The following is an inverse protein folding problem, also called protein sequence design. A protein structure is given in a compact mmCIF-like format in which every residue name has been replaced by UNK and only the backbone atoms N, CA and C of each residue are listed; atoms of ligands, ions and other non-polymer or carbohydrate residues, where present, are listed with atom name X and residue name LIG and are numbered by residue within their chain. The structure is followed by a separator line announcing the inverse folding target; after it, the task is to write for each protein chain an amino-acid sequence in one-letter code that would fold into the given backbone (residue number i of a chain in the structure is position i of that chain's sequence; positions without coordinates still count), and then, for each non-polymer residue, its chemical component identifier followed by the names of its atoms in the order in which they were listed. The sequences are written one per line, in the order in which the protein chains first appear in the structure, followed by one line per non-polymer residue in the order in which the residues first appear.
data_IF_428202565261
#
_entry.id   IF_428202565261
#
_cell.length_a   1.000
_cell.length_b   1.000
_cell.length_c   1.000
_cell.angle_alpha   90.00
_cell.angle_beta   90.00
_cell.angle_gamma   90.00
#
_symmetry.space_group_name_H-M   'P 1'
#
loop_
_entity.id
_entity.type
_entity.pdbx_description
1 polymer ?
#
# COMPACT_ATOMS: atom_id res chain seq x y z
N UNK A 1 4.88 19.02 -4.80
CA UNK A 1 3.87 18.99 -3.93
C UNK A 1 3.88 17.25 -4.29
N UNK A 2 3.36 16.42 -2.96
CA UNK A 2 2.59 15.26 -3.40
C UNK A 2 1.34 15.48 -3.24
N UNK A 3 0.82 14.43 -4.26
CA UNK A 3 -1.07 14.56 -4.55
C UNK A 3 -0.97 12.48 -4.84
N UNK A 4 -2.05 12.49 -4.73
CA UNK A 4 -2.70 10.98 -4.69
C UNK A 4 -3.98 10.62 -6.04
N UNK A 5 -3.72 10.03 -6.90
CA UNK A 5 -5.37 9.51 -7.50
C UNK A 5 -5.67 8.72 -6.98
N UNK A 6 -7.27 8.27 -6.75
CA UNK A 6 -7.69 7.15 -6.51
C UNK A 6 -8.58 6.65 -7.38
N UNK A 7 -8.56 5.88 -7.83
CA UNK A 7 -9.41 4.98 -8.84
C UNK A 7 -10.11 3.48 -8.20
N UNK A 8 -11.01 2.91 -8.99
CA UNK A 8 -11.26 1.48 -8.79
C UNK A 8 -10.40 1.14 -10.29
N UNK A 9 -10.87 -0.13 -9.80
CA UNK A 9 -9.58 -1.34 -10.88
C UNK A 9 -10.59 -2.70 -11.47
N UNK A 10 -10.65 -2.65 -12.62
CA UNK A 10 -11.81 -4.09 -12.54
C UNK A 10 -10.29 -5.19 -13.28
N UNK A 11 -10.58 -6.39 -12.79
CA UNK A 11 -9.89 -7.44 -13.70
C UNK A 11 -10.81 -8.04 -15.15
N UNK A 12 -9.81 -8.07 -16.03
CA UNK A 12 -10.09 -8.40 -17.41
C UNK A 12 -11.24 -9.72 -17.89
N UNK A 13 -10.89 -10.55 -17.01
CA UNK A 13 -11.41 -11.57 -16.66
C UNK A 13 -12.13 -12.61 -14.94
N UNK A 14 -12.70 -13.29 -15.09
CA UNK A 14 -12.88 -14.00 -13.78
C UNK A 14 -11.40 -14.82 -13.07
N UNK A 15 -11.25 -15.26 -14.02
CA UNK A 15 -9.66 -15.77 -13.76
C UNK A 15 -8.74 -14.79 -13.30
N UNK A 16 -8.68 -13.55 -14.04
CA UNK A 16 -7.55 -12.51 -13.97
C UNK A 16 -8.59 -12.21 -12.43
N UNK A 17 -9.75 -11.80 -11.92
CA UNK A 17 -10.40 -11.53 -10.55
C UNK A 17 -9.57 -12.39 -9.40
N UNK A 18 -9.46 -13.80 -9.73
CA UNK A 18 -9.29 -14.88 -8.49
C UNK A 18 -7.75 -15.08 -8.34
N UNK A 19 -6.81 -14.80 -9.63
CA UNK A 19 -5.95 -14.42 -9.34
C UNK A 19 -5.40 -13.05 -8.39
N UNK A 20 -5.66 -11.76 -8.82
CA UNK A 20 -5.78 -11.04 -7.88
C UNK A 20 -5.84 -10.91 -6.54
N UNK A 21 -7.35 -11.75 -5.80
CA UNK A 21 -7.44 -11.74 -4.86
C UNK A 21 -6.35 -12.96 -4.11
N UNK A 22 -6.19 -13.84 -4.54
CA UNK A 22 -5.00 -14.61 -4.19
C UNK A 22 -3.75 -13.70 -4.18
N UNK A 23 -3.25 -12.87 -4.45
CA UNK A 23 -2.43 -12.19 -4.89
C UNK A 23 -2.37 -11.43 -3.39
N UNK A 24 -3.58 -10.77 -3.07
CA UNK A 24 -4.04 -9.87 -2.18
C UNK A 24 -3.97 -10.76 -0.57
N UNK A 25 -4.75 -11.73 -1.03
CA UNK A 25 -4.46 -12.53 0.13
C UNK A 25 -3.24 -12.82 0.46
N UNK A 26 -2.57 -13.74 -0.30
CA UNK A 26 -0.78 -13.62 0.05
C UNK A 26 -0.60 -12.21 0.92
N UNK A 27 -0.66 -11.46 0.52
CA UNK A 27 0.10 -10.02 1.24
C UNK A 27 -1.04 -9.94 2.24
N UNK A 28 -1.71 -9.89 2.69
CA UNK A 28 -2.39 -10.08 3.88
C UNK A 28 -2.03 -11.16 4.70
N UNK A 29 -1.43 -12.78 4.32
CA UNK A 29 -0.96 -13.53 4.96
C UNK A 29 0.26 -12.88 5.57
N UNK A 30 1.01 -12.63 4.96
CA UNK A 30 2.33 -12.23 4.96
C UNK A 30 2.34 -10.92 5.92
N UNK A 31 1.52 -9.68 5.81
CA UNK A 31 1.53 -9.07 7.46
C UNK A 31 1.01 -9.25 8.35
N UNK A 32 -0.05 -10.63 8.41
CA UNK A 32 -0.15 -11.09 9.28
C UNK A 32 1.12 -12.05 10.28
N UNK A 33 1.65 -12.84 9.40
CA UNK A 33 2.97 -13.64 9.86
C UNK A 33 4.29 -12.75 10.31
N UNK A 34 4.45 -11.79 9.53
CA UNK A 34 5.59 -10.41 9.71
C UNK A 34 5.10 -9.86 11.65
N UNK A 35 3.77 -9.43 11.33
CA UNK A 35 3.41 -8.81 12.47
C UNK A 35 3.18 -9.72 13.83
N UNK A 36 2.83 -10.79 14.03
CA UNK A 36 3.07 -11.80 14.63
C UNK A 36 4.35 -12.23 15.43
N UNK A 37 5.08 -11.97 14.11
CA UNK A 37 7.18 -12.28 14.67
C UNK A 37 7.39 -11.42 15.48
N UNK A 38 7.14 -10.31 15.32
CA UNK A 38 6.95 -8.61 15.89
C UNK A 38 6.39 -8.59 17.42
N UNK A 39 5.42 -8.96 17.23
CA UNK A 39 4.29 -8.99 18.60
C UNK A 39 5.19 -9.92 19.79
N UNK A 40 5.27 -11.62 18.97
CA UNK A 40 6.01 -12.04 19.90
C UNK A 40 7.08 -12.08 20.31
N UNK A 41 8.13 -11.44 19.96
CA UNK A 41 9.04 -10.21 20.52
C UNK A 41 9.26 -8.99 21.28
N UNK A 42 7.91 -8.49 21.16
CA UNK A 42 7.60 -7.26 21.77
C UNK A 42 7.44 -7.54 23.30
N UNK A 43 8.36 -6.61 23.86
CA UNK A 43 7.91 -6.38 25.24
C UNK A 43 7.41 -5.24 25.47
N UNK A 44 6.39 -4.98 26.33
CA UNK A 44 5.99 -3.46 26.73
C UNK A 44 6.47 -3.18 28.04
N UNK A 45 7.20 -3.54 29.01
CA UNK A 45 7.88 -3.66 30.13
C UNK A 45 8.74 -2.02 29.90
N UNK A 46 9.86 -2.16 28.86
CA UNK A 46 10.86 -0.77 29.16
C UNK A 46 10.25 0.73 28.43
N UNK A 47 9.20 0.54 27.83
CA UNK A 47 8.45 1.71 27.58
C UNK A 47 9.11 2.78 26.38
N UNK A 48 10.20 1.95 25.74
CA UNK A 48 10.96 2.60 24.39
C UNK A 48 10.80 1.29 22.92
N UNK A 49 11.90 1.92 22.26
CA UNK A 49 11.99 0.95 21.21
C UNK A 49 12.01 -0.44 21.55
N UNK A 50 11.72 -1.38 21.25
CA UNK A 50 12.37 -2.63 21.49
C UNK A 50 12.98 -3.14 20.11
N UNK A 51 14.64 -3.24 20.54
CA UNK A 51 15.25 -3.46 19.26
C UNK A 51 14.75 -5.05 18.92
N UNK A 52 14.34 -6.06 19.42
CA UNK A 52 13.90 -7.83 19.82
C UNK A 52 12.81 -7.43 18.48
N UNK A 53 12.02 -6.94 18.06
CA UNK A 53 10.90 -6.25 16.99
C UNK A 53 11.68 -6.19 15.89
N UNK A 54 12.76 -6.00 15.73
CA UNK A 54 13.49 -6.31 14.66
C UNK A 54 14.24 -7.35 13.98
N UNK A 55 14.37 -8.13 14.74
CA UNK A 55 14.61 -9.65 14.82
C UNK A 55 14.00 -10.68 14.46
N UNK A 56 12.62 -10.05 13.36
CA UNK A 56 11.68 -10.75 13.42
C UNK A 56 12.73 -11.29 11.85
N UNK A 57 11.75 -12.89 11.45
CA UNK A 57 12.97 -13.46 10.12
C UNK A 57 12.46 -13.05 9.13
N UNK A 58 12.60 -11.87 8.58
CA UNK A 58 11.70 -11.09 7.66
C UNK A 58 12.43 -11.74 5.96
N UNK A 59 13.39 -12.13 5.78
CA UNK A 59 14.23 -12.57 4.85
C UNK A 59 13.69 -14.11 4.83
N UNK A 60 13.33 -15.01 5.73
CA UNK A 60 12.94 -16.34 5.48
C UNK A 60 10.91 -15.86 5.22
N UNK A 61 10.29 -14.89 5.93
CA UNK A 61 9.06 -14.53 5.47
C UNK A 61 8.99 -14.28 3.67
N UNK A 62 10.10 -13.13 3.76
CA UNK A 62 10.06 -12.90 2.03
C UNK A 62 10.39 -14.04 1.17
N UNK A 63 11.32 -15.22 1.19
CA UNK A 63 10.75 -16.36 0.64
C UNK A 63 10.28 -16.87 0.18
N UNK A 64 9.67 -17.27 1.47
CA UNK A 64 8.31 -18.03 1.77
C UNK A 64 6.68 -17.61 0.83
N UNK A 65 7.20 -16.00 0.68
CA UNK A 65 6.25 -15.67 -0.32
C UNK A 65 6.17 -15.33 -1.62
N UNK A 66 7.67 -14.33 -1.68
CA UNK A 66 8.24 -13.87 -3.07
C UNK A 66 8.00 -14.98 -4.16
N UNK A 67 7.71 -16.67 -3.77
CA UNK A 67 6.54 -16.98 -5.36
C UNK A 67 5.49 -16.75 -6.00
N UNK A 68 4.73 -16.31 -4.91
CA UNK A 68 3.32 -15.87 -5.29
C UNK A 68 2.81 -14.48 -5.59
N UNK A 69 3.88 -13.74 -4.45
CA UNK A 69 3.85 -12.22 -4.65
C UNK A 69 4.71 -11.45 -6.09
N UNK A 70 5.79 -11.76 -5.68
CA UNK A 70 7.10 -11.27 -6.50
C UNK A 70 7.93 -10.84 -5.84
N UNK A 71 9.15 -10.84 -5.57
CA UNK A 71 10.19 -10.82 -4.11
C UNK A 71 10.02 -8.99 -4.15
N UNK A 72 9.47 -7.90 -5.03
CA UNK A 72 9.80 -6.69 -4.73
C UNK A 72 8.27 -6.41 -4.14
N UNK A 73 7.08 -7.17 -4.54
CA UNK A 73 5.95 -6.70 -3.48
C UNK A 73 6.11 -7.62 -2.09
N UNK A 74 6.61 -8.56 -2.14
CA UNK A 74 7.04 -9.01 -0.84
C UNK A 74 7.92 -8.41 -0.09
N UNK A 75 8.91 -8.14 -0.08
CA UNK A 75 9.38 -6.88 0.35
C UNK A 75 8.65 -5.73 0.66
N UNK A 76 8.15 -5.06 0.08
CA UNK A 76 7.14 -4.05 0.06
C UNK A 76 5.52 -4.26 1.11
N UNK A 77 5.19 -5.26 1.38
CA UNK A 77 4.58 -5.54 2.86
C UNK A 77 5.33 -5.27 3.73
N UNK A 78 6.25 -6.38 4.05
CA UNK A 78 7.35 -6.07 4.92
C UNK A 78 7.66 -4.79 5.25
N UNK A 79 7.72 -3.85 4.61
CA UNK A 79 8.47 -2.67 4.83
C UNK A 79 7.18 -1.56 5.14
N UNK A 80 6.10 -2.16 4.96
CA UNK A 80 5.09 -1.34 4.89
C UNK A 80 4.47 -1.79 6.66
N UNK A 81 5.07 -2.84 7.29
CA UNK A 81 5.00 -3.57 8.36
C UNK A 81 5.43 -2.74 9.26
N UNK A 82 7.21 -2.54 8.95
CA UNK A 82 7.82 -1.87 9.42
C UNK A 82 7.77 -1.05 9.62
N UNK A 83 7.12 0.27 8.45
CA UNK A 83 6.69 1.63 8.66
C UNK A 83 5.48 1.92 9.79
N UNK A 84 4.69 0.55 9.59
CA UNK A 84 3.12 0.92 10.86
C UNK A 84 4.45 0.70 12.30
N UNK A 85 5.21 -0.21 13.05
CA UNK A 85 5.91 -0.04 13.85
C UNK A 85 6.95 0.59 14.38
N UNK A 86 7.29 1.33 13.83
CA UNK A 86 8.07 2.83 13.85
C UNK A 86 6.90 3.74 14.28
N UNK A 87 5.90 3.71 13.52
CA UNK A 87 4.36 4.87 13.64
C UNK A 87 3.41 4.53 15.10
N UNK A 88 3.72 3.20 15.30
CA UNK A 88 3.41 2.87 16.91
C UNK A 88 4.53 3.50 18.41
N UNK A 89 5.49 2.87 17.82
CA UNK A 89 6.67 3.54 18.82
C UNK A 89 6.84 5.11 18.80
N UNK A 90 6.76 5.83 17.34
CA UNK A 90 6.65 7.45 18.22
C UNK A 90 5.48 7.71 18.79
N UNK A 91 4.11 7.37 18.37
CA UNK A 91 3.17 7.67 18.90
C UNK A 91 3.27 7.06 20.68
N UNK A 92 3.61 6.09 21.04
CA UNK A 92 4.10 5.73 22.03
C UNK A 92 4.85 6.32 22.88
N UNK A 93 5.63 7.11 22.63
CA UNK A 93 7.15 8.00 23.12
C UNK A 93 6.22 9.35 23.20
N UNK A 94 5.44 9.66 21.83
CA UNK A 94 4.63 10.75 22.54
C UNK A 94 3.27 10.55 23.58
N UNK A 95 2.77 9.71 23.55
CA UNK A 95 1.90 9.35 24.42
C UNK A 95 2.52 9.49 25.99
N UNK A 96 3.94 9.15 26.38
CA UNK A 96 4.74 9.38 27.75
C UNK A 96 5.29 10.58 27.79
N UNK A 97 5.61 11.17 26.93
CA UNK A 97 6.11 12.85 26.59
C UNK A 97 4.83 13.64 27.56
N UNK A 98 5.14 13.93 29.26
CA UNK A 98 4.20 14.67 29.94
C UNK A 98 4.05 16.00 29.10
N UNK A 99 4.86 16.59 28.13
CA UNK A 99 4.76 18.08 27.55
C UNK A 99 3.98 17.97 26.21
N UNK A 100 3.79 16.27 25.82
CA UNK A 100 2.59 16.49 24.60
C UNK A 100 1.31 16.48 25.45
N UNK A 101 0.10 17.06 24.73
CA UNK A 101 -1.51 16.74 25.00
C UNK A 101 -1.93 16.06 23.62
N UNK A 102 -1.23 15.93 22.75
CA UNK A 102 -2.18 15.45 21.49
C UNK A 102 -2.35 13.94 21.04
N UNK A 103 -1.80 13.56 22.24
CA UNK A 103 -1.70 11.52 22.17
C UNK A 103 -2.31 11.53 23.42
N UNK A 104 -3.83 11.30 23.51
CA UNK A 104 -4.45 11.29 24.64
C UNK A 104 -4.51 9.45 25.02
N UNK A 105 -4.72 8.85 24.08
CA UNK A 105 -5.09 7.58 24.53
C UNK A 105 -4.08 6.55 24.54
N UNK A 106 -3.95 5.25 24.77
CA UNK A 106 -2.55 4.83 25.14
C UNK A 106 -2.17 3.81 23.35
N UNK A 107 -1.25 4.21 22.84
CA UNK A 107 -1.51 3.20 21.23
C UNK A 107 -1.33 2.29 21.77
N UNK A 108 -1.68 1.36 20.62
CA UNK A 108 -1.52 0.24 20.20
C UNK A 108 -0.69 0.06 19.29
N UNK A 109 0.25 -2.00 19.68
CA UNK A 109 1.06 -2.30 18.35
C UNK A 109 0.24 -2.36 17.15
N UNK A 110 0.43 -2.67 15.59
CA UNK A 110 0.13 -2.49 14.47
C UNK A 110 -0.97 -4.06 14.65
N UNK A 111 -2.02 -3.90 14.10
CA UNK A 111 -3.28 -5.12 14.02
C UNK A 111 -2.98 -5.55 12.80
N UNK A 112 -3.80 -7.27 13.11
CA UNK A 112 -3.84 -8.09 11.80
C UNK A 112 -4.70 -7.42 10.62
N UNK A 113 -4.41 -8.01 9.69
CA UNK A 113 -5.59 -8.10 8.22
C UNK A 113 -6.70 -9.14 8.09
N UNK A 114 -7.38 -9.66 9.24
CA UNK A 114 -8.27 -10.11 9.53
C UNK A 114 -7.48 -12.21 9.52
N UNK A 115 -8.32 -12.74 9.24
CA UNK A 115 -7.55 -14.15 9.59
C UNK A 115 -8.24 -15.37 8.42
N UNK A 116 -7.62 -16.57 8.45
CA UNK A 116 -8.27 -17.05 7.46
C UNK A 116 -9.65 -17.42 7.61
N UNK A 117 -10.49 -17.90 8.51
CA UNK A 117 -11.89 -18.72 8.69
C UNK A 117 -12.61 -17.27 8.67
N UNK A 118 -12.66 -16.21 9.01
CA UNK A 118 -13.29 -15.10 8.98
C UNK A 118 -13.01 -14.42 7.66
N UNK A 119 -12.05 -14.88 6.80
CA UNK A 119 -11.73 -14.01 5.53
C UNK A 119 -10.08 -12.52 6.56
N UNK A 120 -9.83 -12.61 5.14
CA UNK A 120 -8.33 -11.35 5.65
C UNK A 120 -8.79 -10.29 4.60
N UNK A 121 -8.08 -9.18 5.16
CA UNK A 121 -8.42 -7.63 4.53
C UNK A 121 -7.86 -8.07 3.06
N UNK A 122 -8.25 -7.62 2.29
CA UNK A 122 -7.22 -8.32 0.78
C UNK A 122 -7.01 -6.76 0.67
N UNK A 123 -4.86 -6.88 0.98
CA UNK A 123 -4.60 -5.21 0.40
C UNK A 123 -2.93 -5.84 0.46
N UNK A 124 -2.93 -5.04 -0.71
CA UNK A 124 -1.08 -5.25 -0.79
C UNK A 124 0.00 -3.29 -0.88
N UNK A 125 0.39 -3.40 -1.36
CA UNK A 125 1.49 -2.37 -1.79
C UNK A 125 2.31 -2.69 -2.41
N UNK A 126 2.93 -2.09 -3.63
CA UNK A 126 3.69 -2.19 -4.89
C UNK A 126 4.35 -1.31 -4.88
N UNK A 127 5.69 -1.99 -5.25
CA UNK A 127 6.34 -0.80 -5.90
C UNK A 127 6.34 0.05 -7.16
N UNK A 128 6.88 1.40 -7.02
CA UNK A 128 7.04 2.38 -8.11
C UNK A 128 7.10 1.67 -9.62
N UNK A 129 8.37 0.89 -9.61
CA UNK A 129 8.04 0.01 -10.85
C UNK A 129 8.02 -1.12 -11.15
N UNK A 130 6.94 -1.50 -9.67
CA UNK A 130 6.96 -2.98 -9.73
C UNK A 130 5.37 -3.18 -10.46
N UNK A 131 4.61 -1.73 -10.85
CA UNK A 131 3.37 -1.48 -11.60
C UNK A 131 4.04 -0.65 -12.72
N UNK A 132 3.09 -0.21 -13.98
CA UNK A 132 2.59 0.62 -14.47
C UNK A 132 1.07 1.44 -14.82
N UNK A 133 0.54 2.63 -14.72
CA UNK A 133 -0.20 3.00 -15.20
C UNK A 133 -0.09 3.45 -16.42
N UNK A 134 -1.20 3.57 -17.40
CA UNK A 134 -1.43 3.61 -18.72
C UNK A 134 -2.74 4.95 -18.47
N UNK A 135 -2.64 5.98 -19.35
CA UNK A 135 -4.22 6.86 -18.73
C UNK A 135 -4.98 7.07 -20.24
N UNK A 136 -5.47 7.24 -20.53
CA UNK A 136 -6.45 7.38 -22.20
C UNK A 136 -8.23 6.68 -22.20
N UNK A 137 -8.65 6.62 -23.68
CA UNK A 137 -9.62 5.92 -23.77
C UNK A 137 -10.06 4.49 -23.59
N UNK A 138 -9.00 3.76 -22.77
CA UNK A 138 -9.00 2.63 -22.14
C UNK A 138 -7.92 2.69 -20.88
N UNK A 139 -7.72 2.95 -20.08
CA UNK A 139 -7.27 2.92 -19.14
C UNK A 139 -6.69 1.66 -18.40
N UNK A 140 -5.52 1.64 -18.09
CA UNK A 140 -4.84 0.39 -17.82
C UNK A 140 -3.82 0.36 -16.43
N UNK A 141 -3.87 -0.25 -15.57
CA UNK A 141 -2.71 -0.29 -14.57
C UNK A 141 -2.24 -1.74 -14.84
N UNK A 142 -1.32 -2.02 -14.87
CA UNK A 142 -0.47 -3.26 -14.86
C UNK A 142 0.68 -3.62 -13.89
N UNK A 143 -0.10 -5.22 -13.30
CA UNK A 143 1.21 -5.02 -11.64
C UNK A 143 2.25 -6.28 -12.06
N UNK A 144 3.50 -6.54 -11.61
CA UNK A 144 3.91 -7.66 -11.48
C UNK A 144 3.40 -8.74 -10.50
N UNK A 145 3.44 -10.04 -11.17
CA UNK A 145 2.93 -11.46 -9.95
C UNK A 145 3.93 -11.98 -9.85
N UNK A 146 3.65 -12.73 -9.09
CA UNK A 146 4.83 -14.28 -8.56
C UNK A 146 5.14 -15.19 -9.67
N UNK A 147 5.96 -16.09 -10.24
CA UNK A 147 6.05 -17.05 -10.66
C UNK A 147 5.27 -18.15 -10.51
N UNK A 148 5.12 -18.64 -9.07
CA UNK A 148 3.71 -19.58 -8.55
C UNK A 148 2.51 -19.22 -9.07
N UNK A 149 2.21 -17.79 -9.13
CA UNK A 149 0.91 -17.28 -9.37
C UNK A 149 0.93 -17.75 -10.78
N UNK A 150 1.56 -16.81 -11.50
CA UNK A 150 1.45 -17.14 -13.27
C UNK A 150 0.95 -18.62 -13.64
N UNK A 151 2.04 -19.34 -12.92
CA UNK A 151 2.29 -20.88 -13.43
C UNK A 151 0.74 -21.49 -12.74
N UNK A 152 0.30 -21.06 -11.78
CA UNK A 152 -1.28 -21.52 -11.53
C UNK A 152 -2.41 -21.40 -11.97
N UNK A 153 -2.27 -19.99 -12.68
CA UNK A 153 -3.51 -19.21 -13.63
C UNK A 153 -2.93 -19.60 -14.89
N UNK A 154 -1.90 -20.27 -15.36
CA UNK A 154 -1.22 -19.90 -16.71
C UNK A 154 -1.40 -18.16 -17.19
N UNK A 155 -0.97 -17.79 -16.45
CA UNK A 155 -1.39 -16.22 -17.05
C UNK A 155 1.01 -16.06 -16.67
N UNK A 156 1.02 -15.26 -18.05
CA UNK A 156 2.19 -14.47 -18.70
C UNK A 156 2.49 -12.67 -17.93
N UNK A 157 3.58 -12.28 -17.92
CA UNK A 157 3.86 -11.19 -17.47
C UNK A 157 3.21 -10.42 -16.73
N UNK A 158 3.21 -9.55 -16.36
CA UNK A 158 2.00 -8.47 -15.52
C UNK A 158 0.34 -8.65 -15.97
N UNK A 159 -0.46 -8.66 -14.77
CA UNK A 159 -1.58 -8.70 -14.77
C UNK A 159 -2.19 -7.47 -15.01
N UNK A 160 -3.18 -7.01 -16.43
CA UNK A 160 -3.26 -6.10 -16.67
C UNK A 160 -4.88 -6.10 -16.05
N UNK A 161 -5.45 -4.60 -15.36
CA UNK A 161 -6.58 -4.13 -14.94
C UNK A 161 -6.95 -3.42 -15.69
N UNK A 162 -7.82 -3.09 -15.73
CA UNK A 162 -8.82 -1.92 -16.37
C UNK A 162 -9.01 -0.71 -15.16
N UNK A 163 -8.86 0.53 -15.16
CA UNK A 163 -8.95 1.23 -14.56
C UNK A 163 -10.38 2.41 -14.86
N UNK A 164 -11.05 2.35 -13.88
CA UNK A 164 -12.43 3.25 -13.56
C UNK A 164 -12.30 4.36 -13.24
N UNK A 165 -12.42 5.89 -14.00
CA UNK A 165 -12.41 7.42 -13.49
C UNK A 165 -11.14 7.70 -14.07
N UNK A 166 -11.11 8.67 -14.05
CA UNK A 166 -10.46 10.06 -14.52
C UNK A 166 -9.13 10.13 -13.72
N UNK A 167 -7.57 10.44 -13.91
CA UNK A 167 -6.82 10.77 -12.70
C UNK A 167 -7.26 12.41 -12.25
N UNK A 168 -7.19 12.47 -11.10
CA UNK A 168 -7.10 13.90 -10.58
C UNK A 168 -5.69 14.97 -10.90
N UNK A 169 -4.34 13.94 -11.30
CA UNK A 169 -3.51 14.52 -11.59
C UNK A 169 -2.88 13.54 -12.88
N UNK A 170 -2.96 14.15 -14.12
CA UNK A 170 -2.29 12.99 -15.02
C UNK A 170 -1.38 13.19 -15.34
N UNK A 171 -0.70 14.91 -15.06
CA UNK A 171 0.53 15.39 -15.55
C UNK A 171 1.25 15.50 -14.17
N UNK A 172 1.97 14.09 -13.99
CA UNK A 172 3.26 14.36 -13.10
C UNK A 172 4.04 13.86 -13.04
N UNK A 173 5.56 14.34 -12.35
CA UNK A 173 7.03 13.99 -12.37
C UNK A 173 7.33 12.28 -11.79
N UNK A 174 6.74 11.85 -10.82
CA UNK A 174 7.19 10.96 -10.38
C UNK A 174 5.88 10.11 -9.90
N UNK A 175 5.92 8.51 -10.12
CA UNK A 175 5.08 8.07 -9.18
C UNK A 175 5.39 7.60 -7.97
N UNK A 176 4.92 6.95 -6.90
CA UNK A 176 5.18 6.83 -5.53
C UNK A 176 4.69 4.95 -5.47
N UNK A 177 4.42 4.32 -4.48
CA UNK A 177 4.54 3.04 -3.63
C UNK A 177 2.42 3.31 -4.17
N UNK A 178 2.36 1.89 -4.98
CA UNK A 178 0.77 1.84 -4.98
C UNK A 178 -0.13 1.07 -4.27
N UNK A 179 -1.16 1.61 -3.44
CA UNK A 179 -1.65 0.83 -2.52
C UNK A 179 -3.24 0.33 -3.06
N UNK A 180 -3.22 -1.46 -3.17
CA UNK A 180 -4.29 -1.82 -4.47
C UNK A 180 -5.25 -2.44 -3.04
N UNK A 181 -6.54 -2.69 -2.60
CA UNK A 181 -7.31 -3.58 -2.20
C UNK A 181 -8.84 -3.28 -2.26
N UNK A 182 -9.14 -4.16 -2.07
CA UNK A 182 -10.18 -4.88 -1.89
C UNK A 182 -11.34 -4.23 -1.00
N UNK A 183 -12.52 -3.86 -1.95
CA UNK A 183 -13.04 -3.20 -0.86
C UNK A 183 -15.00 -3.67 -0.67
N UNK A 184 -14.57 -4.55 0.59
CA UNK A 184 -16.03 -5.15 0.86
C UNK A 184 -17.10 -4.92 0.56
N UNK A 185 -17.44 -3.01 0.81
CA UNK A 185 -18.67 -2.65 0.92
C UNK A 185 -19.56 -2.48 -0.37
N UNK A 186 -18.06 -2.48 -1.25
CA UNK A 186 -18.69 -1.34 -2.67
C UNK A 186 -18.15 -2.55 -3.67
N UNK A 187 -17.89 -3.60 -3.14
CA UNK A 187 -17.62 -5.11 -3.98
C UNK A 187 -16.69 -4.95 -5.02
N UNK A 188 -15.40 -4.23 -4.95
CA UNK A 188 -14.76 -3.11 -6.01
C UNK A 188 -13.28 -3.64 -5.09
N UNK A 189 -12.36 -3.71 -6.23
CA UNK A 189 -11.01 -3.54 -6.26
C UNK A 189 -10.66 -1.45 -6.26
N UNK A 190 -10.31 -1.66 -5.70
CA UNK A 190 -9.41 0.44 -5.68
C UNK A 190 -8.13 0.55 -5.62
N UNK A 191 -7.27 1.27 -6.16
CA UNK A 191 -6.22 1.89 -5.95
C UNK A 191 -5.99 3.31 -5.71
N UNK A 192 -4.74 3.91 -4.62
CA UNK A 192 -4.67 5.03 -4.53
C UNK A 192 -2.93 5.32 -4.95
N UNK A 193 -2.57 5.72 -5.81
CA UNK A 193 -1.95 6.22 -6.58
C UNK A 193 -1.13 7.39 -5.88
N UNK A 194 0.03 7.39 -5.09
CA UNK A 194 0.95 8.41 -4.68
C UNK A 194 2.07 9.03 -5.80
N UNK A 195 1.30 10.76 -6.21
CA UNK A 195 2.10 11.13 -7.16
C UNK A 195 2.49 12.71 -6.52
N UNK A 196 4.18 13.05 -7.16
CA UNK A 196 4.81 14.06 -7.33
C UNK A 196 4.68 14.99 -8.91
N UNK A 197 3.66 15.75 -8.47
CA UNK A 197 3.31 17.15 -8.68
C UNK A 197 4.29 18.36 -9.06
N UNK A 198 4.88 18.69 -10.27
CA UNK A 198 5.77 20.16 -10.02
C UNK A 198 4.63 21.36 -10.26
N UNK A 199 4.41 22.28 -9.14
CA UNK A 199 3.50 23.54 -9.09
C UNK A 199 3.68 24.21 -10.18
N UNK A 200 3.31 24.33 -11.30
CA UNK A 200 3.29 25.14 -12.26
C UNK A 200 2.43 25.71 -12.76
N UNK A 201 1.49 26.05 -11.57
CA UNK A 201 0.03 27.03 -11.60
C UNK A 201 0.62 28.07 -10.89
N UNK A 202 1.05 29.17 -11.72
CA UNK A 202 1.57 30.40 -11.56
C UNK A 202 -0.03 30.79 -12.15
N UNK A 203 -0.99 30.96 -11.64
CA UNK A 203 -2.59 31.96 -11.69
C UNK A 203 -1.77 33.10 -11.99
N UNK A 204 -1.64 33.65 -13.22
CA UNK A 204 -1.48 35.11 -13.35
C UNK A 204 -2.21 36.02 -12.43
N UNK A 205 -1.68 36.44 -11.47
CA UNK A 205 -2.46 37.92 -11.11
C UNK A 205 -2.89 38.63 -11.53
N UNK A 206 -4.00 38.31 -12.11
CA UNK A 206 -5.09 39.38 -12.76
C UNK A 206 -4.55 40.99 -12.40
N UNK A 207 -3.53 41.23 -13.90
CA UNK A 207 -3.46 43.02 -13.94
C UNK A 207 -4.83 43.40 -13.72
N UNK A 208 -4.79 44.17 -12.42
CA UNK A 208 -5.63 45.16 -12.12
C UNK A 208 -5.85 46.57 -12.98
N UNK A 209 -5.49 46.53 -14.28
CA UNK A 209 -5.54 47.86 -14.89
C UNK A 209 -7.03 48.25 -14.78
N UNK A 210 -7.28 49.24 -13.16
CA UNK A 210 -7.78 50.12 -13.19
C UNK A 210 -8.09 51.05 -14.06
N UNK A 211 -9.10 51.04 -15.07
CA UNK A 211 -9.08 52.00 -16.56
C UNK A 211 -9.44 53.47 -15.41
N UNK A 212 -8.74 54.37 -15.53
CA UNK A 212 -9.02 55.95 -15.06
C UNK A 212 -9.82 56.28 -15.85
N UNK A 213 -11.00 56.68 -15.68
CA UNK A 213 -11.75 57.79 -16.71
C UNK A 213 -13.06 58.65 -15.66
#
# INVERSE_FOLDING_TARGET
MKRTNTFAVRPLSAKDEQLLRDLLDASAALWNETNYERLIRYDDEDGLENEDVWDAPTGRLEGQYKGVLGASTAQQVIRKNSEAWRAFFRLKDQYYDESNSSVTEHPEPPGFRGNKDDGRELKTVIRNNSYSVEWGDRSRLEILVGSELQDRYDHTGRLPLEIAGEPNWLDYDKQGRLDLWYDDIDGTFRASQPVAVTDTRATPLASEEAVIR
#
